data_IF_888286484924
#
_entry.id   IF_888286484924
#
_cell.length_a   1.000
_cell.length_b   1.000
_cell.length_c   1.000
_cell.angle_alpha   90.00
_cell.angle_beta   90.00
_cell.angle_gamma   90.00
#
_symmetry.space_group_name_H-M   'P 1'
#
loop_
_entity.id
_entity.type
_entity.pdbx_description
1 polymer ?
#
# COMPACT_ATOMS: atom_id res chain seq x y z
N UNK A 1 7.46 -5.91 16.00
CA UNK A 1 7.57 -5.66 15.69
C UNK A 1 6.34 -5.94 14.12
N UNK A 2 6.02 -5.13 13.57
CA UNK A 2 4.59 -4.82 12.52
C UNK A 2 4.83 -5.80 11.82
N UNK A 3 3.72 -6.59 11.37
CA UNK A 3 4.00 -7.77 10.40
C UNK A 3 3.67 -7.13 9.29
N UNK A 4 2.21 -6.11 9.18
CA UNK A 4 2.20 -5.36 7.92
C UNK A 4 1.95 -3.90 7.80
N UNK A 5 2.90 -3.07 6.90
CA UNK A 5 3.60 -1.82 6.97
C UNK A 5 1.59 -1.31 6.29
N UNK A 6 1.26 -0.38 6.67
CA UNK A 6 0.50 0.63 5.74
C UNK A 6 1.54 1.65 5.51
N UNK A 7 0.92 2.28 4.05
CA UNK A 7 1.77 3.28 3.80
C UNK A 7 0.47 4.28 3.67
N UNK A 8 0.24 5.45 3.10
CA UNK A 8 -0.66 5.95 2.85
C UNK A 8 0.33 7.29 2.22
N UNK A 9 -0.38 8.12 1.07
CA UNK A 9 0.35 9.27 0.43
C UNK A 9 -0.32 10.65 0.71
N UNK A 10 -1.24 10.76 1.68
CA UNK A 10 -2.46 11.60 2.51
C UNK A 10 -3.01 11.36 3.04
N UNK A 11 -3.49 12.04 3.91
CA UNK A 11 -4.37 12.14 4.85
C UNK A 11 -5.75 12.01 4.57
N UNK A 12 -5.99 12.52 3.62
CA UNK A 12 -7.32 12.61 2.98
C UNK A 12 -7.74 10.54 2.50
N UNK A 13 -6.33 9.52 2.47
CA UNK A 13 -7.00 8.20 2.04
C UNK A 13 -6.91 7.59 2.93
N UNK A 14 -7.16 8.20 4.72
CA UNK A 14 -7.63 7.35 5.89
C UNK A 14 -8.26 6.48 6.46
N UNK A 15 -9.45 7.16 5.17
CA UNK A 15 -10.68 6.01 5.13
C UNK A 15 -10.55 4.91 4.31
N UNK A 16 -9.72 4.83 3.75
CA UNK A 16 -9.02 3.34 3.04
C UNK A 16 -8.17 2.50 3.84
N UNK A 17 -7.33 3.67 4.08
CA UNK A 17 -6.18 3.23 5.59
C UNK A 17 -7.17 2.51 6.60
N UNK A 18 -8.02 2.86 7.03
CA UNK A 18 -8.94 2.62 7.79
C UNK A 18 -9.76 1.23 8.05
N UNK A 19 -9.72 1.01 6.56
CA UNK A 19 -10.74 -0.54 6.27
C UNK A 19 -9.55 -1.28 5.91
N UNK A 20 -8.46 -1.44 5.41
CA UNK A 20 -7.04 -2.57 5.16
C UNK A 20 -7.26 -2.12 6.66
N UNK A 21 -7.02 -1.20 7.85
CA UNK A 21 -6.11 -2.21 9.11
C UNK A 21 -7.42 -2.85 9.91
N UNK A 22 -8.90 -2.21 9.82
CA UNK A 22 -9.85 -2.94 10.22
C UNK A 22 -9.87 -4.50 10.10
N UNK A 23 -9.39 -4.83 8.87
CA UNK A 23 -9.66 -6.28 8.62
C UNK A 23 -8.11 -7.18 8.91
N UNK A 24 -6.87 -6.48 9.38
CA UNK A 24 -5.70 -7.08 9.66
C UNK A 24 -5.92 -7.07 11.21
N UNK A 25 -7.01 -5.97 11.82
CA UNK A 25 -7.31 -6.43 13.19
C UNK A 25 -7.97 -6.98 13.59
N UNK A 26 -8.75 -7.69 13.37
CA UNK A 26 -9.56 -8.79 13.22
C UNK A 26 -9.04 -9.89 12.88
N UNK A 27 -7.94 -10.20 11.90
CA UNK A 27 -6.62 -11.05 12.18
C UNK A 27 -6.48 -11.70 12.47
N UNK A 28 -6.16 -10.24 13.70
CA UNK A 28 -4.88 -9.89 14.92
C UNK A 28 -3.76 -9.66 14.72
N UNK A 29 -3.27 -9.56 13.43
CA UNK A 29 -2.19 -9.30 12.09
C UNK A 29 -1.63 -7.86 12.61
N UNK A 30 -0.09 -7.94 13.15
CA UNK A 30 0.09 -6.82 13.82
C UNK A 30 0.68 -5.41 12.36
N UNK A 31 0.40 -4.04 12.57
CA UNK A 31 0.67 -3.36 11.65
C UNK A 31 1.21 -2.36 12.06
N UNK A 32 2.12 -0.95 11.02
CA UNK A 32 2.45 0.40 11.40
C UNK A 32 1.68 1.01 10.27
N UNK A 33 1.00 1.96 10.71
CA UNK A 33 0.25 2.96 10.04
C UNK A 33 0.92 4.58 9.78
N UNK A 34 1.57 4.80 8.20
CA UNK A 34 2.04 5.49 8.02
C UNK A 34 1.61 6.41 7.10
N UNK A 35 1.67 8.25 7.59
CA UNK A 35 1.57 9.01 6.13
C UNK A 35 2.94 9.91 5.87
N UNK A 36 3.23 9.02 4.41
CA UNK A 36 4.32 9.54 3.69
C UNK A 36 4.04 9.29 2.59
N UNK A 37 4.23 10.65 1.64
CA UNK A 37 4.12 11.16 0.22
C UNK A 37 5.18 10.81 -0.43
N UNK A 38 5.50 9.49 -1.50
CA UNK A 38 6.36 9.13 -2.69
C UNK A 38 6.91 10.56 -3.41
N UNK A 39 6.22 11.52 -3.47
CA UNK A 39 6.20 12.78 -4.39
C UNK A 39 6.70 13.95 -3.45
N UNK A 40 6.73 14.06 -2.15
CA UNK A 40 6.43 15.41 -1.17
C UNK A 40 7.61 14.96 0.04
N UNK A 41 7.87 13.76 0.38
CA UNK A 41 8.65 13.42 1.28
C UNK A 41 9.57 11.74 0.52
N UNK A 42 9.83 11.61 0.15
CA UNK A 42 10.76 10.84 -0.63
C UNK A 42 11.90 10.07 -0.28
N UNK A 43 12.69 11.68 0.73
CA UNK A 43 14.06 10.43 1.81
C UNK A 43 12.91 9.75 3.09
N UNK A 44 12.25 10.43 3.92
CA UNK A 44 11.62 9.34 4.42
C UNK A 44 10.89 8.20 4.24
N UNK A 45 10.46 8.32 3.04
CA UNK A 45 9.77 7.25 2.92
C UNK A 45 11.03 6.20 2.64
N UNK A 46 12.59 6.25 1.97
CA UNK A 46 12.89 5.91 1.88
C UNK A 46 14.02 4.90 3.30
N UNK A 47 13.94 6.05 4.04
CA UNK A 47 14.52 5.85 5.39
C UNK A 47 13.47 4.51 6.36
N UNK A 48 12.06 4.97 5.52
CA UNK A 48 11.22 4.23 6.48
C UNK A 48 11.06 2.91 6.07
N UNK A 49 11.22 2.34 4.82
CA UNK A 49 11.29 1.74 3.95
C UNK A 49 12.29 0.48 3.97
N UNK A 50 13.78 1.41 4.03
CA UNK A 50 15.08 0.50 4.56
C UNK A 50 15.07 0.01 6.03
N UNK A 51 14.43 0.63 6.91
CA UNK A 51 14.16 0.51 8.24
C UNK A 51 12.97 -0.64 8.93
N UNK A 52 11.88 -0.06 8.02
CA UNK A 52 10.72 -1.18 8.48
C UNK A 52 11.03 -2.69 8.39
N UNK A 53 10.67 -3.60 9.50
CA UNK A 53 10.95 -4.72 10.23
C UNK A 53 9.41 -5.62 9.11
N UNK A 54 9.05 -4.47 8.74
CA UNK A 54 7.06 -5.65 8.08
C UNK A 54 7.19 -6.97 7.16
N UNK A 55 6.83 -7.54 7.27
CA UNK A 55 6.80 -8.72 6.29
C UNK A 55 6.45 -8.27 4.52
N UNK A 56 5.08 -7.20 5.07
CA UNK A 56 4.21 -6.89 3.74
C UNK A 56 4.16 -5.66 3.75
N UNK A 57 3.97 -5.11 2.86
CA UNK A 57 3.75 -3.86 2.79
C UNK A 57 2.48 -3.25 2.10
N UNK A 58 1.32 -2.73 2.56
CA UNK A 58 -0.07 -2.06 1.99
C UNK A 58 -0.01 -0.59 1.56
N UNK A 59 0.30 -0.10 0.19
CA UNK A 59 0.77 1.53 -0.09
C UNK A 59 -0.86 1.66 -1.02
N UNK A 60 -1.31 2.86 -0.78
CA UNK A 60 -2.56 2.98 -0.94
C UNK A 60 -2.40 4.73 -1.41
N UNK A 61 -2.69 5.18 -2.52
CA UNK A 61 -2.51 5.70 -3.48
C UNK A 61 -3.20 6.76 -4.20
N UNK A 62 -4.02 7.61 -4.70
CA UNK A 62 -4.48 7.69 -6.25
C UNK A 62 -4.00 8.96 -6.94
N UNK A 63 -4.56 9.07 -7.99
CA UNK A 63 -4.08 10.40 -9.33
C UNK A 63 -3.08 9.30 -9.89
N UNK A 64 -1.50 10.39 -9.99
CA UNK A 64 -0.59 10.07 -10.41
C UNK A 64 0.23 8.69 -9.19
N UNK A 65 -0.72 7.89 -9.13
CA UNK A 65 -0.27 6.37 -7.74
C UNK A 65 1.11 5.55 -7.72
N UNK A 66 2.33 7.05 -7.89
CA UNK A 66 3.29 5.96 -7.65
C UNK A 66 4.02 5.51 -6.52
N UNK A 67 3.49 5.97 -4.98
CA UNK A 67 3.60 5.04 -3.79
C UNK A 67 4.06 3.75 -3.52
N UNK A 68 3.10 3.02 -4.31
CA UNK A 68 3.20 1.35 -4.39
C UNK A 68 4.49 0.89 -5.25
N UNK A 69 4.94 1.17 -6.25
CA UNK A 69 5.42 1.30 -7.06
C UNK A 69 6.81 1.56 -6.69
N UNK A 70 7.11 2.88 -6.07
CA UNK A 70 8.32 3.39 -5.30
C UNK A 70 9.09 2.66 -4.04
N UNK A 71 7.89 2.09 -3.71
CA UNK A 71 8.05 1.34 -2.35
C UNK A 71 8.59 0.11 -2.70
N UNK A 72 7.89 -0.59 -3.80
CA UNK A 72 8.41 -2.04 -4.84
C UNK A 72 9.91 -1.95 -5.08
N UNK A 73 10.31 -0.97 -5.14
CA UNK A 73 11.70 -0.87 -6.28
C UNK A 73 13.02 -0.78 -5.06
N UNK A 74 12.11 -0.47 -4.26
CA UNK A 74 13.56 -0.07 -2.67
C UNK A 74 13.09 -1.40 -2.01
N UNK A 75 12.48 -2.62 -1.65
CA UNK A 75 12.34 -3.86 -0.90
C UNK A 75 12.25 -5.28 -1.63
N UNK A 76 12.34 -5.81 -1.06
CA UNK A 76 12.54 -7.46 -1.76
C UNK A 76 11.19 -8.15 -1.39
N UNK A 77 10.32 -7.75 -0.27
CA UNK A 77 9.47 -7.47 0.76
C UNK A 77 7.80 -7.52 -0.05
N UNK A 78 6.82 -8.08 -0.09
CA UNK A 78 5.73 -8.09 -1.33
C UNK A 78 5.03 -7.02 -0.57
N UNK A 79 4.37 -6.10 -2.17
CA UNK A 79 4.14 -5.06 -1.89
C UNK A 79 2.95 -4.68 -2.53
N UNK A 80 1.60 -4.28 -1.64
CA UNK A 80 0.17 -4.41 -2.47
C UNK A 80 -0.20 -3.14 -2.67
N UNK A 81 -0.35 -3.03 -3.98
CA UNK A 81 -0.76 -1.71 -4.06
C UNK A 81 -2.37 -1.34 -3.81
N UNK A 82 -3.23 -0.38 -3.60
CA UNK A 82 -4.27 0.28 -3.43
C UNK A 82 -4.74 1.30 -3.96
N UNK A 83 -5.11 1.26 -5.35
CA UNK A 83 -5.44 2.40 -6.01
C UNK A 83 -6.63 2.96 -5.53
N UNK A 84 -6.59 4.72 -5.21
CA UNK A 84 -7.66 5.59 -4.49
C UNK A 84 -8.48 5.86 -5.40
N UNK A 85 -9.59 5.76 -5.56
CA UNK A 85 -10.57 6.72 -6.72
C UNK A 85 -10.28 8.28 -6.42
N UNK A 86 -9.89 9.14 -7.29
CA UNK A 86 -10.11 10.27 -7.25
C UNK A 86 -11.06 11.14 -8.27
N UNK A 87 -11.32 12.63 -8.29
CA UNK A 87 -12.21 12.86 -8.70
C UNK A 87 -12.65 12.81 -10.55
N UNK A 88 -11.19 12.40 -10.85
CA UNK A 88 -11.15 12.33 -12.36
C UNK A 88 -11.39 10.81 -12.99
N UNK A 89 -11.89 10.24 -13.34
CA UNK A 89 -11.92 8.81 -14.30
C UNK A 89 -12.42 7.99 -13.28
N UNK A 90 -13.00 8.00 -12.07
CA UNK A 90 -13.48 7.38 -11.69
C UNK A 90 -12.22 6.29 -10.58
N UNK A 91 -10.91 6.39 -10.37
CA UNK A 91 -9.54 5.90 -10.28
C UNK A 91 -8.69 5.12 -10.83
N UNK A 92 -9.03 5.29 -12.65
CA UNK A 92 -8.93 4.87 -13.54
C UNK A 92 -6.97 5.23 -13.83
N UNK A 93 -6.68 6.27 -13.52
CA UNK A 93 -5.47 7.24 -13.62
C UNK A 93 -4.45 6.43 -12.04
N UNK A 94 -5.20 6.14 -11.14
CA UNK A 94 -4.68 5.91 -9.95
C UNK A 94 -4.22 4.00 -10.80
N UNK A 95 -5.39 3.79 -11.08
CA UNK A 95 -5.27 1.79 -11.19
C UNK A 95 -4.23 1.56 -12.26
N UNK A 96 -4.11 2.29 -13.43
CA UNK A 96 -3.51 2.43 -14.18
C UNK A 96 -1.73 2.41 -13.59
N UNK A 97 -1.42 3.75 -12.63
CA UNK A 97 -0.14 3.97 -12.03
C UNK A 97 -0.03 2.62 -11.52
N UNK A 98 -0.72 1.63 -10.84
CA UNK A 98 -0.03 0.84 -9.55
C UNK A 98 0.34 -0.13 -10.67
N UNK A 99 -0.60 -0.92 -11.46
CA UNK A 99 -1.43 -2.36 -12.14
C UNK A 99 0.09 -2.55 -13.11
N UNK A 100 0.03 -1.04 -13.91
CA UNK A 100 1.16 -1.60 -14.96
C UNK A 100 2.65 -1.44 -14.99
N UNK A 101 3.01 -2.02 -13.67
CA UNK A 101 4.38 -2.11 -13.36
C UNK A 101 5.57 -2.41 -14.87
N UNK A 102 6.74 -2.23 -14.94
CA UNK A 102 7.82 -2.67 -15.81
C UNK A 102 8.22 -4.00 -15.04
N UNK A 103 8.87 -4.98 -15.90
CA UNK A 103 9.34 -6.09 -15.68
C UNK A 103 10.44 -6.02 -14.46
N UNK A 104 10.17 -6.99 -13.38
CA UNK A 104 11.62 -7.23 -12.14
C UNK A 104 11.40 -6.38 -11.10
N UNK A 105 9.54 -4.82 -10.81
CA UNK A 105 9.70 -4.65 -9.53
C UNK A 105 7.89 -4.66 -9.61
N UNK A 106 7.37 -6.19 -9.18
CA UNK A 106 5.92 -6.17 -9.37
C UNK A 106 5.38 -5.80 -8.16
N UNK A 107 4.34 -5.11 -8.03
CA UNK A 107 3.06 -4.53 -7.47
C UNK A 107 1.80 -5.49 -7.52
N UNK A 108 1.36 -6.16 -6.52
CA UNK A 108 -0.10 -6.92 -6.22
C UNK A 108 -1.13 -6.10 -6.56
N UNK A 109 -1.71 -5.09 -6.87
CA UNK A 109 -2.60 -4.07 -7.39
C UNK A 109 -3.94 -5.11 -7.10
N UNK A 110 -4.51 -4.54 -5.98
CA UNK A 110 -5.99 -4.93 -5.79
C UNK A 110 -7.00 -3.95 -6.75
N UNK A 111 -8.56 -3.80 -6.06
CA UNK A 111 -9.52 -3.01 -6.81
C UNK A 111 -9.19 -1.50 -6.35
N UNK A 112 -9.84 -1.18 -7.30
CA UNK A 112 -9.79 0.69 -6.94
C UNK A 112 -10.55 0.39 -5.35
N UNK A 113 -9.94 1.76 -4.39
CA UNK A 113 -10.40 1.39 -3.32
C UNK A 113 -10.21 0.48 -2.31
N UNK A 114 -10.06 -1.26 -3.17
CA UNK A 114 -10.26 -1.93 -2.06
C UNK A 114 -9.19 -2.32 -0.92
N UNK A 115 -8.82 -1.44 0.10
CA UNK A 115 -8.66 -1.42 1.38
C UNK A 115 -8.78 -2.57 1.69
N UNK A 116 -9.95 -3.14 2.04
CA UNK A 116 -10.25 -4.68 2.88
C UNK A 116 -9.62 -5.68 2.02
N UNK A 117 -9.78 -5.90 0.66
CA UNK A 117 -8.93 -6.86 0.00
C UNK A 117 -7.64 -6.70 -0.25
N UNK A 118 -6.74 -5.59 0.36
CA UNK A 118 -5.37 -5.38 0.54
C UNK A 118 -4.97 -6.21 1.79
N UNK A 119 -6.06 -6.00 2.95
CA UNK A 119 -5.62 -6.69 3.92
C UNK A 119 -5.66 -8.47 3.85
N UNK A 120 -7.04 -8.48 3.65
CA UNK A 120 -7.40 -10.42 3.32
C UNK A 120 -5.79 -10.77 2.25
N UNK A 121 -5.58 -10.06 1.09
CA UNK A 121 -4.67 -10.51 0.59
C UNK A 121 -3.12 -10.72 1.39
N UNK A 122 -3.10 -9.73 2.30
CA UNK A 122 -1.88 -9.50 3.23
C UNK A 122 -1.80 -10.76 4.04
N UNK A 123 -2.99 -11.37 4.72
CA UNK A 123 -3.42 -12.48 5.69
C UNK A 123 -2.87 -13.73 4.83
N UNK A 124 -3.29 -14.06 3.87
CA UNK A 124 -2.80 -15.01 3.10
C UNK A 124 -1.18 -15.16 2.46
N UNK A 125 -0.45 -13.74 2.36
CA UNK A 125 0.55 -14.13 2.18
C UNK A 125 1.77 -14.40 3.62
N UNK A 126 0.76 -13.89 4.56
CA UNK A 126 1.22 -14.45 6.07
C UNK A 126 1.00 -15.48 6.09
N UNK A 127 -0.27 -16.36 5.45
CA UNK A 127 -0.40 -17.76 6.33
C UNK A 127 -1.48 -17.91 7.09
N UNK A 128 -2.15 -16.52 7.81
CA UNK A 128 -2.92 -16.29 8.95
C UNK A 128 -4.65 -16.17 8.49
N UNK A 129 -4.82 -16.21 7.46
CA UNK A 129 -6.15 -16.95 6.50
C UNK A 129 -6.20 -17.47 5.44
#
# INVERSE_FOLDING_TARGET
>A
MPDVAVIIGSASDSAIAEKATHILAEYGITYDLQVISAHRDPERLDEYVKTSDATVFICIAGMSAALPGVVASKTKKPVIGVPVSGTLLGGLDALLSVVQMPKGVPVACVAVDGGENAAHLAARILGTA
#
